data_IF_190759540812
#
_entry.id   IF_190759540812
#
_cell.length_a   1.000
_cell.length_b   1.000
_cell.length_c   1.000
_cell.angle_alpha   90.00
_cell.angle_beta   90.00
_cell.angle_gamma   90.00
#
_symmetry.space_group_name_H-M   'P 1'
#
loop_
_entity.id
_entity.type
_entity.pdbx_description
1 polymer ?
#
# COMPACT_ATOMS: atom_id res chain seq x y z
N UNK A 1 5.92 16.02 -0.49
CA UNK A 1 6.98 15.44 -0.76
C UNK A 1 6.88 14.04 -1.04
N UNK A 2 7.83 13.81 -2.07
CA UNK A 2 7.82 12.05 -2.16
C UNK A 2 8.44 11.51 -0.44
N UNK A 3 8.47 10.20 -1.29
CA UNK A 3 9.29 9.26 0.23
C UNK A 3 10.61 9.71 0.49
N UNK A 4 11.40 9.77 1.51
CA UNK A 4 12.89 10.18 1.79
C UNK A 4 13.23 9.05 3.12
N UNK A 5 14.18 8.00 1.98
CA UNK A 5 14.93 6.60 2.31
C UNK A 5 15.29 6.92 3.50
N UNK A 6 16.07 7.79 4.22
CA UNK A 6 17.16 8.64 5.20
C UNK A 6 16.35 8.87 6.49
N UNK A 7 15.58 9.10 6.48
CA UNK A 7 14.07 9.80 7.30
C UNK A 7 13.44 8.33 7.72
N UNK A 8 13.20 7.01 6.93
CA UNK A 8 12.11 6.05 7.30
C UNK A 8 12.82 5.18 7.78
N UNK A 9 11.94 4.69 8.85
CA UNK A 9 12.16 3.79 9.82
C UNK A 9 10.82 2.11 9.52
N UNK A 10 11.87 1.61 8.97
CA UNK A 10 10.91 -0.15 8.91
C UNK A 10 10.50 -0.67 9.92
N UNK A 11 10.91 -0.06 10.91
CA UNK A 11 10.53 -1.10 12.19
C UNK A 11 9.89 -0.30 12.56
N UNK A 12 9.08 1.08 13.17
CA UNK A 12 8.14 1.79 13.27
C UNK A 12 6.66 1.53 11.84
N UNK A 13 7.53 1.22 10.66
CA UNK A 13 6.53 0.95 9.83
C UNK A 13 5.38 -0.50 9.60
N UNK A 14 6.68 -1.34 10.32
CA UNK A 14 5.98 -2.42 10.82
C UNK A 14 5.28 -2.35 11.71
N UNK A 15 5.36 -1.81 12.77
CA UNK A 15 3.97 -1.32 13.88
C UNK A 15 2.77 -0.67 12.91
N UNK A 16 3.27 0.39 12.26
CA UNK A 16 1.87 1.13 11.68
C UNK A 16 1.08 0.05 10.51
N UNK A 17 1.91 -0.92 9.86
CA UNK A 17 0.81 -1.83 9.30
C UNK A 17 0.33 -2.75 9.61
N UNK A 18 1.05 -3.35 10.85
CA UNK A 18 0.43 -3.99 11.86
C UNK A 18 -1.22 -3.71 12.79
N UNK A 19 -1.24 -2.30 12.58
CA UNK A 19 -2.68 -1.73 13.53
C UNK A 19 -3.41 -1.21 12.27
N UNK A 20 -2.81 -0.97 11.11
CA UNK A 20 -3.27 0.22 10.24
C UNK A 20 -4.07 -0.88 9.16
N UNK A 21 -3.09 -1.70 8.65
CA UNK A 21 -3.41 -2.74 7.60
C UNK A 21 -3.10 -3.93 7.01
N UNK A 22 -2.60 -4.93 8.66
CA UNK A 22 -3.06 -6.13 8.71
C UNK A 22 -4.24 -6.78 8.68
N UNK A 23 -4.91 -5.97 9.00
CA UNK A 23 -6.61 -6.63 9.18
C UNK A 23 -7.10 -6.95 7.41
N UNK A 24 -6.55 -6.28 6.58
CA UNK A 24 -6.94 -6.02 5.46
C UNK A 24 -5.90 -6.81 4.04
N UNK A 25 -4.76 -6.88 4.84
CA UNK A 25 -3.58 -7.04 3.83
C UNK A 25 -3.02 -7.98 4.32
N UNK A 26 -2.08 -9.26 3.69
CA UNK A 26 -0.78 -9.87 4.04
C UNK A 26 0.44 -9.18 2.96
N UNK A 27 1.51 -9.64 3.58
CA UNK A 27 2.93 -8.82 2.89
C UNK A 27 3.77 -10.07 2.30
N UNK A 28 3.23 -11.37 2.78
CA UNK A 28 4.37 -12.76 2.40
C UNK A 28 4.47 -13.39 1.06
N UNK A 29 5.45 -13.96 0.65
CA UNK A 29 4.83 -14.77 -0.75
C UNK A 29 3.93 -16.27 -0.38
N UNK A 30 2.94 -16.20 -1.52
CA UNK A 30 1.97 -16.57 -1.06
C UNK A 30 1.10 -16.33 -0.09
N UNK A 31 0.84 -15.52 0.42
CA UNK A 31 -0.41 -14.99 1.55
C UNK A 31 -1.63 -15.10 0.81
N UNK A 32 -2.10 -15.02 1.62
CA UNK A 32 -4.19 -14.93 1.62
C UNK A 32 -4.79 -13.88 1.28
N UNK A 33 -5.30 -13.02 -0.25
CA UNK A 33 -5.88 -12.25 -0.41
C UNK A 33 -7.11 -11.75 0.96
N UNK A 34 -7.42 -10.72 1.66
CA UNK A 34 -8.49 -10.69 2.83
C UNK A 34 -8.86 -9.71 2.48
N UNK A 35 -10.00 -8.40 2.87
CA UNK A 35 -10.52 -7.86 2.60
C UNK A 35 -9.65 -6.83 1.19
N UNK A 36 -8.27 -6.91 1.68
CA UNK A 36 -7.93 -6.15 0.63
C UNK A 36 -6.53 -7.34 0.17
N UNK A 37 -6.02 -7.27 -1.14
CA UNK A 37 -5.26 -8.06 -1.88
C UNK A 37 -3.59 -8.16 -1.07
N UNK A 38 -3.54 -9.40 -1.46
CA UNK A 38 -1.60 -9.84 -0.31
C UNK A 38 -1.36 -8.90 -1.84
N UNK A 39 0.17 -8.33 -0.94
CA UNK A 39 0.88 -7.11 -1.29
C UNK A 39 2.14 -7.08 -1.91
N UNK A 40 2.72 -8.83 -1.85
CA UNK A 40 3.82 -9.59 -1.91
C UNK A 40 4.03 -9.42 -3.19
N UNK A 41 5.84 -8.55 -3.80
CA UNK A 41 5.66 -7.99 -5.00
C UNK A 41 4.58 -6.98 -5.45
N UNK A 42 4.13 -6.21 -4.39
CA UNK A 42 3.86 -4.60 -4.63
C UNK A 42 4.65 -3.50 -5.86
N UNK A 43 5.96 -3.50 -5.67
CA UNK A 43 6.62 -2.80 -6.25
C UNK A 43 7.21 -3.07 -7.45
N UNK A 44 6.45 -1.86 -8.50
CA UNK A 44 6.72 -1.81 -9.92
C UNK A 44 5.07 -2.66 -10.47
N UNK A 45 4.51 -3.16 -9.76
CA UNK A 45 3.08 -3.67 -9.94
C UNK A 45 1.90 -2.71 -10.31
N UNK A 46 1.32 -3.01 -11.76
CA UNK A 46 0.01 -1.85 -11.77
C UNK A 46 -0.91 -2.01 -10.86
N UNK A 47 -1.62 -0.95 -10.68
CA UNK A 47 -2.69 -1.19 -9.80
C UNK A 47 -3.90 -2.39 -10.20
N UNK A 48 -4.65 -2.66 -9.69
CA UNK A 48 -5.50 -3.83 -9.45
C UNK A 48 -5.44 -5.17 -10.14
N UNK A 49 -3.87 -6.01 -10.00
CA UNK A 49 -3.32 -6.72 -11.10
C UNK A 49 -2.85 -7.95 -9.76
N UNK A 50 -3.12 -7.60 -8.77
CA UNK A 50 -3.06 -8.56 -7.85
C UNK A 50 -3.28 -10.28 -7.93
N UNK A 51 -3.16 -11.44 -8.13
CA UNK A 51 -3.63 -12.45 -8.91
C UNK A 51 -4.73 -12.94 -7.68
N UNK A 52 -5.76 -13.08 -7.99
CA UNK A 52 -7.21 -13.82 -7.73
C UNK A 52 -7.73 -12.89 -6.37
N UNK A 53 -7.35 -11.52 -6.44
CA UNK A 53 -7.97 -10.53 -6.16
C UNK A 53 -9.59 -10.05 -6.96
N UNK A 54 -10.42 -9.57 -6.32
CA UNK A 54 -11.53 -8.74 -7.28
C UNK A 54 -11.87 -7.41 -6.96
N UNK A 55 -10.46 -6.66 -8.14
CA UNK A 55 -10.96 -5.50 -7.52
C UNK A 55 -12.16 -4.63 -8.45
N UNK A 56 -12.19 -3.21 -7.88
CA UNK A 56 -13.19 -2.85 -8.47
C UNK A 56 -12.72 -1.86 -9.25
N UNK A 57 -13.54 -1.41 -10.64
CA UNK A 57 -13.50 -0.80 -11.81
C UNK A 57 -12.54 0.41 -11.36
N UNK A 58 -12.32 0.68 -10.61
CA UNK A 58 -11.85 2.13 -10.49
C UNK A 58 -10.61 1.28 -10.28
N UNK A 59 -9.93 1.25 -9.38
CA UNK A 59 -8.72 -0.19 -9.03
C UNK A 59 -7.93 -0.64 -10.55
N UNK A 60 -8.82 -0.92 -10.93
CA UNK A 60 -8.72 -1.70 -12.20
C UNK A 60 -8.03 -0.60 -13.74
N UNK A 61 -9.22 0.24 -13.32
CA UNK A 61 -8.85 1.22 -14.75
C UNK A 61 -7.86 2.22 -14.12
N UNK A 62 -7.71 2.66 -13.15
CA UNK A 62 -6.50 3.71 -12.65
C UNK A 62 -5.01 3.70 -13.31
N UNK A 63 -4.48 2.31 -13.66
CA UNK A 63 -3.12 2.04 -14.12
C UNK A 63 -2.05 2.53 -13.72
N UNK A 64 -2.20 2.83 -12.59
CA UNK A 64 -0.56 3.08 -11.95
C UNK A 64 0.39 2.15 -11.84
N UNK A 65 1.79 2.48 -11.37
CA UNK A 65 2.34 1.79 -11.56
C UNK A 65 2.95 1.87 -10.10
N UNK A 66 2.96 1.07 -8.79
CA UNK A 66 3.27 1.23 -7.77
C UNK A 66 4.50 1.62 -7.27
N UNK A 67 5.03 2.61 -6.65
CA UNK A 67 6.58 2.70 -6.25
C UNK A 67 6.69 3.35 -5.10
N UNK A 68 8.11 3.82 -4.64
CA UNK A 68 7.44 4.74 -3.85
C UNK A 68 6.89 6.12 -3.74
N UNK A 69 7.09 6.50 -4.28
CA UNK A 69 6.06 8.15 -4.76
C UNK A 69 4.74 7.84 -5.12
N UNK A 70 4.62 6.84 -6.00
CA UNK A 70 2.64 6.72 -6.27
C UNK A 70 2.52 6.23 -4.64
N UNK A 71 2.85 4.95 -4.41
CA UNK A 71 2.49 4.67 -2.49
C UNK A 71 2.38 6.35 -1.81
N UNK A 72 3.54 7.11 -1.79
CA UNK A 72 3.11 8.07 -0.83
C UNK A 72 1.97 8.93 -0.60
N UNK A 73 1.95 9.49 -2.07
CA UNK A 73 0.52 9.98 -2.70
C UNK A 73 -0.75 9.25 -2.63
N UNK A 74 -0.64 8.28 -2.19
CA UNK A 74 -2.21 7.24 -2.42
C UNK A 74 -2.04 7.03 -1.11
N UNK A 75 -0.95 6.42 0.31
CA UNK A 75 -1.41 6.35 1.63
C UNK A 75 -1.67 7.93 1.86
N UNK A 76 -1.42 8.81 1.48
CA UNK A 76 -2.35 9.84 2.19
C UNK A 76 -3.32 10.01 2.05
N UNK A 77 -4.78 9.55 1.16
CA UNK A 77 -5.92 9.56 0.77
C UNK A 77 -5.86 8.59 -0.15
N UNK A 78 -6.37 7.12 -0.12
CA UNK A 78 -6.49 6.22 -1.02
C UNK A 78 -7.93 6.63 -1.75
N UNK A 79 -8.81 7.00 -1.28
CA UNK A 79 -10.11 7.93 -1.69
C UNK A 79 -10.08 8.70 -2.81
N UNK A 80 -9.28 9.89 -2.80
CA UNK A 80 -8.67 10.68 -3.08
C UNK A 80 -8.03 10.23 -4.49
N UNK A 81 -6.85 9.82 -4.52
CA UNK A 81 -6.20 9.33 -5.32
C UNK A 81 -7.02 8.16 -6.16
N UNK A 82 -7.55 7.17 -5.57
CA UNK A 82 -8.27 6.10 -6.53
C UNK A 82 -9.91 6.06 -6.35
N UNK A 83 -11.17 7.44 -6.99
CA UNK A 83 -12.17 7.60 -6.58
C UNK A 83 -12.70 6.33 -6.80
N UNK A 84 -13.90 5.71 -6.01
CA UNK A 84 -14.36 5.25 -5.85
C UNK A 84 -13.90 3.66 -5.63
N UNK A 85 -12.54 3.29 -4.75
CA UNK A 85 -11.90 2.21 -4.47
C UNK A 85 -12.72 2.01 -2.96
N UNK A 86 -12.77 0.67 -3.01
CA UNK A 86 -13.56 -0.08 -2.14
C UNK A 86 -12.72 -0.15 -0.52
N UNK A 87 -11.35 0.43 -0.53
CA UNK A 87 -10.55 0.09 0.38
C UNK A 87 -11.19 1.39 1.36
N UNK A 88 -11.68 1.22 2.43
CA UNK A 88 -11.99 1.38 4.06
C UNK A 88 -10.91 2.59 4.73
N UNK A 89 -9.57 2.20 4.38
CA UNK A 89 -8.68 3.17 5.06
C UNK A 89 -8.46 4.54 4.44
N UNK A 90 -8.69 5.58 5.87
CA UNK A 90 -8.60 7.13 5.62
C UNK A 90 -7.46 7.22 4.89
N UNK A 91 -6.21 6.97 4.92
CA UNK A 91 -4.81 7.42 4.97
C UNK A 91 -3.98 7.90 6.35
N UNK A 92 -2.65 8.05 5.50
CA UNK A 92 -1.58 8.14 6.93
C UNK A 92 -1.84 9.94 6.48
N UNK A 93 -1.91 10.69 7.55
CA UNK A 93 -2.34 11.90 6.91
C UNK A 93 0.04 12.46 7.09
N UNK A 94 0.71 12.27 8.13
CA UNK A 94 1.72 12.77 8.55
C UNK A 94 2.43 11.50 7.32
N UNK A 95 3.80 12.77 7.11
CA UNK A 95 4.31 12.27 5.98
C UNK A 95 5.18 11.36 6.70
N UNK A 96 5.65 11.31 8.08
CA UNK A 96 6.57 10.30 8.65
C UNK A 96 5.79 8.93 8.98
N UNK A 97 4.39 8.97 9.00
CA UNK A 97 3.81 7.51 9.06
C UNK A 97 4.26 6.85 7.54
N UNK A 98 3.94 8.09 6.47
CA UNK A 98 4.08 7.50 5.44
C UNK A 98 5.06 6.60 4.66
N UNK A 99 6.23 7.32 5.11
CA UNK A 99 8.31 6.95 4.85
C UNK A 99 7.98 5.52 5.52
N UNK A 100 7.44 5.88 6.67
CA UNK A 100 8.08 4.29 7.69
C UNK A 100 7.34 3.22 6.89
N UNK A 101 6.10 3.48 6.89
CA UNK A 101 5.68 2.30 6.47
C UNK A 101 5.99 2.07 5.02
N UNK A 102 5.73 3.02 4.10
CA UNK A 102 6.70 2.30 2.46
C UNK A 102 8.18 1.50 2.64
N UNK A 103 9.16 2.20 3.77
CA UNK A 103 10.04 1.50 4.12
C UNK A 103 9.79 0.17 4.61
N UNK A 104 9.15 -0.53 5.35
CA UNK A 104 8.63 -1.57 5.70
C UNK A 104 8.07 -2.54 4.58
N UNK A 105 7.13 -1.74 3.43
CA UNK A 105 6.61 -2.70 2.67
C UNK A 105 7.76 -2.94 1.65
N UNK A 106 8.68 -1.99 1.51
CA UNK A 106 9.85 -2.42 0.58
C UNK A 106 10.43 -3.61 0.77
N UNK A 107 10.73 -3.94 1.90
CA UNK A 107 11.23 -4.96 2.66
C UNK A 107 10.67 -6.28 2.94
N UNK A 108 9.18 -6.24 3.37
CA UNK A 108 8.17 -7.48 3.90
C UNK A 108 7.68 -7.89 2.11
N UNK A 109 7.71 -6.79 1.22
CA UNK A 109 7.01 -7.90 -0.33
C UNK A 109 8.40 -7.84 -1.17
N UNK A 110 9.20 -8.04 -0.99
CA UNK A 110 10.43 -8.21 -2.11
C UNK A 110 10.58 -9.82 -1.80
#
# INVERSE_FOLDING_TARGET
MPFNASKADPVVGAKLFKTRCAQCHTVEKGGSNKTGPNLHGLFGRKSGQAPGFTYTAANQNKGVIWGEDTLFDYLENPKKYIPGTKMAFAGFKKEQDRNDVIAYLKQATV
#
